data_IF_065984225657
#
_entry.id   IF_065984225657
#
_cell.length_a   1.000
_cell.length_b   1.000
_cell.length_c   1.000
_cell.angle_alpha   90.00
_cell.angle_beta   90.00
_cell.angle_gamma   90.00
#
_symmetry.space_group_name_H-M   'P 1'
#
loop_
_entity.id
_entity.type
_entity.pdbx_description
1 polymer ?
#
# COMPACT_ATOMS: atom_id res chain seq x y z
N UNK A 1 -5.44 -6.98 4.93
CA UNK A 1 -5.80 -6.54 3.71
C UNK A 1 -4.02 -6.38 3.57
N UNK A 2 -4.27 -7.33 2.07
CA UNK A 2 -2.68 -7.45 1.44
C UNK A 2 -2.20 -6.26 0.71
N UNK A 3 -1.49 -4.99 0.12
CA UNK A 3 -1.33 -3.86 -0.64
C UNK A 3 -1.51 -4.67 -2.45
N UNK A 4 -1.10 -5.77 -2.30
CA UNK A 4 -1.35 -7.10 -3.78
C UNK A 4 -2.82 -6.37 -3.94
N UNK A 5 -3.44 -6.79 -3.57
CA UNK A 5 -5.39 -6.73 -3.64
C UNK A 5 -6.15 -5.42 -3.45
N UNK A 6 -5.27 -4.29 -3.32
CA UNK A 6 -6.09 -2.81 -2.80
C UNK A 6 -6.29 -2.35 -4.45
N UNK A 7 -7.15 -1.86 -4.53
CA UNK A 7 -7.41 -0.72 -5.31
C UNK A 7 -6.96 0.61 -5.99
N UNK A 8 -6.29 1.05 -4.07
CA UNK A 8 -5.53 1.81 -4.47
C UNK A 8 -3.70 1.95 -5.07
N UNK A 9 -3.43 0.64 -5.42
CA UNK A 9 -2.45 -0.03 -5.67
C UNK A 9 -1.84 0.11 -6.98
N UNK A 10 -1.10 1.40 -7.53
CA UNK A 10 -0.82 1.61 -8.54
C UNK A 10 0.69 1.26 -9.37
N UNK A 11 0.89 0.32 -10.27
CA UNK A 11 1.97 0.07 -10.60
C UNK A 11 2.39 0.96 -11.61
N UNK A 12 3.92 1.30 -11.79
CA UNK A 12 4.66 2.32 -12.46
C UNK A 12 5.64 1.12 -12.99
N UNK A 13 5.67 1.32 -14.22
CA UNK A 13 6.68 0.27 -15.08
C UNK A 13 7.27 0.98 -16.16
N UNK A 14 8.15 2.25 -15.74
CA UNK A 14 8.73 3.40 -16.36
C UNK A 14 10.78 2.45 -17.27
N UNK A 15 10.79 2.21 -15.80
CA UNK A 15 12.42 1.34 -15.56
C UNK A 15 12.63 0.01 -14.91
N UNK A 16 11.91 0.43 -14.02
CA UNK A 16 11.42 -0.72 -13.17
C UNK A 16 10.71 -0.63 -11.96
N UNK A 17 9.46 -1.97 -11.95
CA UNK A 17 8.53 -1.94 -11.56
C UNK A 17 8.40 -1.03 -10.02
N UNK A 18 7.64 -0.19 -9.96
CA UNK A 18 7.76 0.46 -9.06
C UNK A 18 6.37 0.47 -8.39
N UNK A 19 5.68 0.18 -7.02
CA UNK A 19 4.26 0.28 -6.74
C UNK A 19 4.06 1.09 -5.94
N UNK A 20 3.22 1.29 -5.85
CA UNK A 20 3.04 2.65 -4.69
C UNK A 20 1.32 2.51 -4.22
N UNK A 21 1.07 3.29 -3.33
CA UNK A 21 -0.44 3.50 -2.40
C UNK A 21 -0.92 4.87 -2.80
N UNK A 22 -1.90 5.32 -3.78
CA UNK A 22 -2.42 6.35 -4.39
C UNK A 22 -4.17 6.76 -3.33
N UNK A 23 -3.65 6.03 -1.83
CA UNK A 23 -4.60 6.55 -1.30
C UNK A 23 -4.38 8.06 -0.51
N UNK A 24 -5.49 8.71 -0.30
CA UNK A 24 -5.69 9.99 0.02
C UNK A 24 -5.32 10.31 1.32
N UNK A 25 -5.92 9.45 2.49
CA UNK A 25 -5.47 9.12 3.55
C UNK A 25 -4.10 8.41 3.86
N UNK A 26 -3.35 8.69 3.27
CA UNK A 26 -1.95 7.87 3.12
C UNK A 26 -1.12 8.85 4.22
N UNK A 27 -0.84 8.25 5.32
CA UNK A 27 0.58 8.88 6.04
C UNK A 27 1.45 9.44 5.66
N UNK A 28 1.68 8.89 4.76
CA UNK A 28 3.48 8.63 4.12
C UNK A 28 3.33 9.62 2.58
N UNK A 29 4.43 10.77 2.32
CA UNK A 29 4.47 11.57 1.06
C UNK A 29 4.16 10.97 0.16
N UNK A 30 5.06 9.68 -0.37
CA UNK A 30 5.61 9.67 -0.78
C UNK A 30 4.61 8.12 -1.72
N UNK A 31 4.10 7.34 -0.80
CA UNK A 31 3.12 6.31 -0.62
C UNK A 31 4.02 5.12 -1.33
N UNK A 32 5.41 5.13 -1.72
CA UNK A 32 6.08 4.43 -2.19
C UNK A 32 5.52 2.63 -1.32
N UNK A 33 5.08 1.32 -2.15
CA UNK A 33 5.02 0.51 -1.37
C UNK A 33 6.42 -0.32 -2.07
N UNK A 34 7.13 -0.40 -2.59
CA UNK A 34 8.16 -1.31 -3.39
C UNK A 34 8.70 -1.35 -4.55
N UNK A 35 10.16 -1.43 -4.53
CA UNK A 35 10.61 -1.43 -6.22
C UNK A 35 10.80 -3.14 -6.78
N UNK A 36 10.46 -3.76 -7.43
CA UNK A 36 10.19 -4.84 -8.36
C UNK A 36 9.18 -6.32 -7.56
N UNK A 37 9.42 -6.09 -6.58
CA UNK A 37 8.22 -7.02 -5.77
C UNK A 37 7.55 -6.53 -4.39
N UNK A 38 6.20 -6.73 -5.20
CA UNK A 38 5.14 -5.87 -3.66
C UNK A 38 5.60 -6.66 -2.09
N UNK A 39 5.81 -6.07 -1.10
CA UNK A 39 5.68 -6.65 0.31
C UNK A 39 4.13 -7.48 0.35
N UNK A 40 4.12 -8.58 1.20
CA UNK A 40 2.80 -9.33 1.53
C UNK A 40 2.50 -8.89 2.50
N UNK A 41 3.11 -7.67 3.11
CA UNK A 41 2.54 -7.18 4.19
C UNK A 41 1.97 -5.58 4.04
N UNK A 42 1.38 -5.05 4.48
CA UNK A 42 0.61 -3.91 4.60
C UNK A 42 1.29 -3.36 5.28
N UNK A 43 2.00 -1.64 4.53
CA UNK A 43 3.11 -0.80 5.30
C UNK A 43 2.27 -0.43 6.81
N UNK A 44 3.07 0.06 7.88
CA UNK A 44 2.42 0.77 8.86
C UNK A 44 1.47 2.46 8.37
N UNK A 45 2.53 3.24 8.01
CA UNK A 45 1.46 4.21 7.17
C UNK A 45 0.39 4.14 6.44
N UNK A 46 0.02 2.74 6.06
CA UNK A 46 -1.34 2.70 4.97
C UNK A 46 -2.36 2.71 6.72
N UNK A 47 -3.87 3.44 5.72
CA UNK A 47 -4.87 3.64 6.55
C UNK A 47 -5.20 2.47 6.71
N UNK A 48 -5.59 1.79 5.84
CA UNK A 48 -6.36 0.66 6.08
C UNK A 48 -5.01 -0.59 6.99
N UNK A 49 -3.70 -0.32 7.90
CA UNK A 49 -3.54 -1.25 8.85
C UNK A 49 -4.14 -1.46 9.87
N UNK A 50 -5.10 -0.30 10.39
CA UNK A 50 -5.64 0.39 11.59
C UNK A 50 -7.09 -0.26 11.39
N UNK A 51 -7.92 -0.77 10.25
CA UNK A 51 -9.07 -1.36 9.76
C UNK A 51 -9.04 -2.73 10.29
N UNK A 52 -8.13 -3.77 9.78
CA UNK A 52 -8.20 -4.16 10.28
C UNK A 52 -8.18 -4.81 11.81
N UNK A 53 -7.73 -3.88 12.70
CA UNK A 53 -7.79 -4.28 13.83
C UNK A 53 -9.27 -4.07 14.50
N UNK A 54 -10.12 -3.27 13.30
CA UNK A 54 -11.52 -2.94 14.07
C UNK A 54 -12.52 -3.81 13.55
N UNK A 55 -12.42 -4.48 12.97
CA UNK A 55 -13.28 -6.02 13.01
C UNK A 55 -13.42 -7.14 13.69
N UNK A 56 -13.25 -6.70 15.18
CA UNK A 56 -13.83 -7.36 16.38
C UNK A 56 -14.40 -6.77 17.34
N UNK A 57 -15.48 -6.21 17.10
CA UNK A 57 -16.83 -6.29 17.94
C UNK A 57 -17.90 -6.69 17.79
#
# INVERSE_FOLDING_TARGET
MICKECKYMKCYAVNKRIYYCDHEDRSDDMGKLGEDTLPDITPEWCPMVNMTVTEKE
#
